data_IF_375826358776
#
_entry.id   IF_375826358776
#
_cell.length_a   1.000
_cell.length_b   1.000
_cell.length_c   1.000
_cell.angle_alpha   90.00
_cell.angle_beta   90.00
_cell.angle_gamma   90.00
#
_symmetry.space_group_name_H-M   'P 1'
#
loop_
_entity.id
_entity.type
_entity.pdbx_description
1 polymer ?
#
# COMPACT_ATOMS: atom_id res chain seq x y z
N UNK A 1 -7.12 11.65 -21.33
CA UNK A 1 -6.52 10.34 -21.11
C UNK A 1 -6.11 9.71 -19.69
N UNK A 2 -7.12 8.67 -19.58
CA UNK A 2 -6.73 8.54 -18.05
C UNK A 2 -5.46 7.61 -17.92
N UNK A 3 -5.14 7.76 -16.27
CA UNK A 3 -3.94 7.00 -16.22
C UNK A 3 -4.39 6.13 -15.44
N UNK A 4 -4.54 4.83 -15.75
CA UNK A 4 -4.66 3.71 -15.04
C UNK A 4 -3.79 3.19 -13.85
N UNK A 5 -2.19 3.61 -13.99
CA UNK A 5 -1.72 2.98 -12.96
C UNK A 5 -1.79 3.55 -11.64
N UNK A 6 -2.81 5.04 -11.68
CA UNK A 6 -3.40 5.61 -10.15
C UNK A 6 -4.21 4.83 -9.57
N UNK A 7 -5.23 3.63 -10.16
CA UNK A 7 -6.60 3.04 -10.04
C UNK A 7 -6.34 1.54 -9.82
N UNK A 8 -5.02 1.49 -9.97
CA UNK A 8 -4.33 -0.37 -9.57
C UNK A 8 -4.79 -0.64 -7.96
N UNK A 9 -5.85 -1.89 -7.97
CA UNK A 9 -5.70 -2.38 -7.07
C UNK A 9 -4.65 -3.82 -6.60
N UNK A 10 -4.19 -3.67 -4.99
CA UNK A 10 -3.04 -4.78 -5.15
C UNK A 10 -3.56 -5.14 -3.51
N UNK A 11 -2.94 -6.07 -3.23
CA UNK A 11 -2.63 -7.27 -1.77
C UNK A 11 -2.25 -6.53 -1.16
N UNK A 12 -2.72 -6.14 -0.10
CA UNK A 12 -1.45 -5.94 1.44
C UNK A 12 -2.02 -6.65 2.16
N UNK A 13 -0.79 -7.11 3.08
CA UNK A 13 -0.69 -8.01 4.28
C UNK A 13 -0.94 -6.74 5.56
N UNK A 14 -1.50 -7.23 6.38
CA UNK A 14 -1.51 -6.63 7.72
C UNK A 14 -0.63 -7.39 8.62
N UNK A 15 0.58 -7.61 9.13
CA UNK A 15 1.52 -8.72 9.67
C UNK A 15 0.67 -8.59 11.31
N UNK A 16 0.08 -7.84 11.48
CA UNK A 16 -0.33 -7.96 12.60
C UNK A 16 -1.53 -9.02 13.11
N UNK A 17 -2.32 -9.29 12.11
CA UNK A 17 -3.24 -10.13 12.29
C UNK A 17 -3.38 -11.07 11.07
N UNK A 18 -2.39 -11.37 10.45
CA UNK A 18 -2.12 -12.10 9.25
C UNK A 18 -2.79 -11.56 8.31
N UNK A 19 -3.39 -10.88 8.11
CA UNK A 19 -4.62 -10.68 6.49
C UNK A 19 -4.33 -10.12 5.76
N UNK A 20 -5.04 -10.11 4.80
CA UNK A 20 -4.69 -9.74 3.27
C UNK A 20 -6.11 -8.59 3.05
N UNK A 21 -5.69 -6.98 2.82
CA UNK A 21 -6.72 -6.60 2.49
C UNK A 21 -6.77 -5.82 0.91
N UNK A 22 -7.52 -5.62 -0.07
CA UNK A 22 -7.85 -4.57 -0.95
C UNK A 22 -7.16 -3.08 -1.02
N UNK A 23 -6.24 -2.88 -1.45
CA UNK A 23 -5.84 -1.69 -1.71
C UNK A 23 -6.05 -1.47 -2.77
N UNK A 24 -6.08 0.27 -3.25
CA UNK A 24 -6.01 1.19 -4.59
C UNK A 24 -4.68 1.83 -4.60
N UNK A 25 -4.34 1.76 -5.66
CA UNK A 25 -3.02 2.58 -5.64
C UNK A 25 -3.32 4.01 -6.26
N UNK A 26 -3.29 5.51 -5.21
CA UNK A 26 -3.73 6.32 -5.76
C UNK A 26 -2.96 7.06 -6.33
N UNK A 27 -1.64 7.24 -6.11
CA UNK A 27 -0.91 8.12 -6.35
C UNK A 27 1.22 7.47 -6.26
N UNK A 28 1.82 7.97 -6.87
CA UNK A 28 2.97 7.27 -6.40
C UNK A 28 4.51 8.27 -6.69
N UNK A 29 5.13 8.56 -5.90
CA UNK A 29 6.38 9.63 -5.97
C UNK A 29 7.52 9.31 -5.13
N UNK A 30 8.63 10.03 -5.44
CA UNK A 30 9.77 9.51 -4.64
C UNK A 30 9.88 9.03 -3.21
N UNK A 31 8.57 9.31 -2.33
CA UNK A 31 8.69 9.01 -1.13
C UNK A 31 8.43 8.13 -0.75
N UNK A 32 7.24 7.52 -2.09
CA UNK A 32 6.83 6.01 -1.99
C UNK A 32 5.37 5.67 -2.68
N UNK A 33 4.08 5.42 -1.91
CA UNK A 33 3.17 5.06 -3.04
C UNK A 33 2.27 5.14 -1.74
N UNK A 34 1.36 6.44 -2.31
CA UNK A 34 -0.22 6.32 -1.53
C UNK A 34 -0.88 5.50 -1.90
N UNK A 35 -1.84 4.63 -1.01
CA UNK A 35 -2.82 3.63 -1.49
C UNK A 35 -3.88 3.93 -0.29
N UNK A 36 -5.24 3.70 -1.25
CA UNK A 36 -6.56 4.22 -0.08
C UNK A 36 -7.08 2.50 0.30
N UNK A 37 -7.64 2.38 1.69
CA UNK A 37 -8.10 0.92 2.00
C UNK A 37 -9.65 1.46 2.35
N UNK A 38 -10.37 0.34 2.56
CA UNK A 38 -11.43 0.40 3.34
C UNK A 38 -12.30 1.47 2.23
N UNK A 39 -12.28 0.92 1.03
CA UNK A 39 -13.24 2.18 -0.31
C UNK A 39 -13.14 3.49 0.35
N UNK A 40 -11.71 3.83 0.03
CA UNK A 40 -11.81 5.41 0.72
C UNK A 40 -11.57 5.86 2.02
N UNK A 41 -11.75 5.26 2.90
CA UNK A 41 -12.21 5.59 4.29
C UNK A 41 -10.75 5.71 5.00
N UNK A 42 -9.08 5.53 4.70
CA UNK A 42 -8.46 5.24 5.25
C UNK A 42 -7.30 5.29 3.38
N UNK A 43 -6.11 6.01 3.80
CA UNK A 43 -5.07 6.74 3.05
C UNK A 43 -3.95 6.10 3.73
N UNK A 44 -2.75 5.34 2.82
CA UNK A 44 -1.88 5.42 4.06
C UNK A 44 -0.75 5.59 3.09
N UNK A 45 0.47 6.10 3.21
CA UNK A 45 1.66 6.21 2.28
C UNK A 45 2.57 5.21 2.78
N UNK A 46 3.02 4.44 1.83
CA UNK A 46 3.90 2.95 1.79
C UNK A 46 5.01 3.82 1.48
N UNK A 47 6.46 3.30 2.64
CA UNK A 47 7.51 3.87 2.55
C UNK A 47 8.62 2.45 1.78
N UNK A 48 9.29 2.80 0.93
CA UNK A 48 10.43 2.02 0.15
C UNK A 48 10.89 1.49 1.59
N UNK A 49 10.85 0.01 1.52
CA UNK A 49 12.52 -0.73 2.68
C UNK A 49 13.64 -0.62 1.94
N UNK A 50 14.65 0.31 2.96
CA UNK A 50 15.65 0.34 2.57
C UNK A 50 16.63 -0.99 1.79
N UNK A 51 16.24 -2.06 2.50
CA UNK A 51 16.81 -3.33 2.00
C UNK A 51 16.42 -4.50 1.29
N UNK A 52 15.00 -4.37 1.36
CA UNK A 52 13.98 -5.62 0.62
C UNK A 52 12.96 -4.30 -0.18
N UNK A 53 12.73 -5.45 -1.32
CA UNK A 53 12.01 -4.99 -2.11
C UNK A 53 10.45 -4.47 -1.86
N UNK A 54 10.40 -4.23 -0.74
CA UNK A 54 8.71 -4.25 -0.46
C UNK A 54 8.43 -2.70 0.09
N UNK A 55 7.29 -2.77 -0.05
CA UNK A 55 6.73 -1.11 0.78
C UNK A 55 6.45 -1.43 2.08
N UNK A 56 6.23 -0.18 2.93
CA UNK A 56 5.83 -0.94 4.58
C UNK A 56 4.72 0.77 5.23
N UNK A 57 4.04 0.41 5.26
CA UNK A 57 3.34 1.44 6.05
C UNK A 57 2.90 1.34 7.31
N UNK A 58 2.54 2.47 8.42
CA UNK A 58 1.84 2.02 9.88
C UNK A 58 0.74 3.25 10.19
N UNK A 59 -0.01 2.22 10.04
CA UNK A 59 -1.18 3.13 11.11
C UNK A 59 -1.65 2.37 12.10
N UNK A 60 -1.99 3.20 13.09
CA UNK A 60 -3.01 3.16 14.71
C UNK A 60 -2.11 1.54 14.77
N UNK A 61 -1.20 1.48 15.10
CA UNK A 61 -0.47 0.52 15.51
C UNK A 61 -0.03 -0.66 14.82
N UNK A 62 -0.89 -1.09 14.11
CA UNK A 62 -0.47 -1.62 12.60
C UNK A 62 0.67 -1.20 11.46
N UNK A 63 1.15 -2.78 11.38
CA UNK A 63 1.89 -2.41 10.09
C UNK A 63 1.46 -3.00 8.32
N UNK A 64 1.44 -2.13 7.45
CA UNK A 64 0.95 -2.78 6.25
C UNK A 64 1.76 -2.69 5.65
N UNK A 65 1.85 -4.18 4.65
CA UNK A 65 3.25 -4.10 3.77
C UNK A 65 2.70 -4.64 2.55
N UNK A 66 3.50 -3.59 1.55
CA UNK A 66 3.28 -4.14 0.06
C UNK A 66 4.43 -4.92 -0.92
N UNK A 67 3.84 -5.93 -0.92
CA UNK A 67 4.87 -6.96 -2.07
C UNK A 67 4.65 -6.47 -3.67
N UNK A 68 5.24 -5.98 -4.15
CA UNK A 68 5.15 -5.67 -5.53
C UNK A 68 5.36 -6.62 -6.50
N UNK A 69 6.01 -7.85 -6.55
CA UNK A 69 6.52 -9.18 -6.88
C UNK A 69 4.95 -9.91 -6.45
N UNK A 70 4.60 -10.40 -5.63
CA UNK A 70 3.34 -10.87 -5.22
C UNK A 70 2.28 -10.72 -5.88
#
# INVERSE_FOLDING_TARGET
MQNQYENETVKIHCTDNEQYVDAVIVSRNQFGIVMSLHNGDLRLTFKKHPHKNIYVAMKGGYEFVYNPLQ
#
